data_IF_873764624513
#
_entry.id   IF_873764624513
#
_cell.length_a   1.000
_cell.length_b   1.000
_cell.length_c   1.000
_cell.angle_alpha   90.00
_cell.angle_beta   90.00
_cell.angle_gamma   90.00
#
_symmetry.space_group_name_H-M   'P 1'
#
loop_
_entity.id
_entity.type
_entity.pdbx_description
1 polymer ?
#
# COMPACT_ATOMS: atom_id res chain seq x y z
N UNK A 1 9.24 -30.40 -27.51
CA UNK A 1 8.79 -31.03 -26.10
C UNK A 1 8.60 -30.24 -25.00
N UNK A 2 7.36 -29.78 -24.53
CA UNK A 2 7.30 -28.67 -23.57
C UNK A 2 6.66 -29.60 -22.05
N UNK A 3 7.70 -30.08 -21.65
CA UNK A 3 7.58 -30.03 -19.91
C UNK A 3 6.61 -29.19 -19.23
N UNK A 4 5.29 -29.47 -19.13
CA UNK A 4 4.27 -28.79 -18.17
C UNK A 4 4.49 -29.37 -16.77
N UNK A 5 5.37 -28.59 -15.75
CA UNK A 5 5.59 -29.61 -14.32
C UNK A 5 4.34 -28.76 -13.67
N UNK A 6 3.06 -29.74 -13.52
CA UNK A 6 2.27 -29.58 -12.53
C UNK A 6 2.48 -29.95 -11.06
N UNK A 7 2.26 -28.68 -10.54
CA UNK A 7 2.53 -28.44 -8.96
C UNK A 7 0.84 -28.73 -8.03
N UNK A 8 0.88 -29.75 -7.89
CA UNK A 8 -0.11 -30.63 -7.19
C UNK A 8 0.12 -29.51 -5.57
N UNK A 9 -0.38 -28.86 -5.42
CA UNK A 9 -0.55 -28.86 -3.91
C UNK A 9 -1.75 -29.16 -3.17
N UNK A 10 -1.48 -30.37 -2.03
CA UNK A 10 -1.77 -31.53 -1.45
C UNK A 10 -1.93 -30.34 -0.34
N UNK A 11 -3.38 -29.79 -0.15
CA UNK A 11 -3.56 -29.58 1.21
C UNK A 11 -3.63 -30.10 2.33
N UNK A 12 -2.82 -30.61 2.95
CA UNK A 12 -2.90 -31.85 4.17
C UNK A 12 -3.62 -31.30 5.07
N UNK A 13 -5.05 -31.28 5.60
CA UNK A 13 -5.81 -31.44 6.98
C UNK A 13 -5.30 -32.15 7.89
N UNK A 14 -4.20 -31.82 8.68
CA UNK A 14 -3.40 -32.77 9.83
C UNK A 14 -4.64 -32.52 10.42
N UNK A 15 -5.26 -33.43 11.07
CA UNK A 15 -6.77 -33.93 12.17
C UNK A 15 -5.57 -34.18 13.46
N UNK A 16 -5.25 -33.09 13.91
CA UNK A 16 -5.06 -33.68 15.42
C UNK A 16 -6.31 -33.88 16.59
N UNK A 17 -6.33 -34.85 16.18
CA UNK A 17 -7.55 -35.41 17.22
C UNK A 17 -6.63 -35.42 18.44
N UNK A 18 -6.18 -34.62 19.75
CA UNK A 18 -6.07 -34.83 20.55
C UNK A 18 -7.10 -35.06 21.75
N UNK A 19 -7.18 -36.33 21.96
CA UNK A 19 -8.18 -36.91 23.03
C UNK A 19 -7.43 -36.66 24.37
N UNK A 20 -7.68 -35.50 25.09
CA UNK A 20 -7.14 -35.45 26.32
C UNK A 20 -8.45 -36.02 27.39
N UNK A 21 -8.69 -36.92 27.83
CA UNK A 21 -9.73 -37.41 28.77
C UNK A 21 -8.84 -36.69 30.04
N UNK A 22 -9.87 -35.47 30.64
CA UNK A 22 -9.71 -35.57 31.55
C UNK A 22 -11.04 -35.37 32.18
N UNK A 23 -11.15 -36.48 33.30
CA UNK A 23 -12.72 -36.28 33.82
C UNK A 23 -12.36 -36.11 35.49
N UNK A 24 -12.20 -35.12 35.53
CA UNK A 24 -12.33 -34.15 36.93
C UNK A 24 -13.42 -33.21 37.50
N UNK A 25 -14.62 -33.50 37.92
CA UNK A 25 -15.66 -32.40 38.98
C UNK A 25 -16.54 -31.75 38.22
N UNK A 26 -17.36 -31.74 37.82
CA UNK A 26 -18.41 -30.65 38.07
C UNK A 26 -18.21 -29.47 37.68
N UNK A 27 -17.74 -29.00 37.05
CA UNK A 27 -17.48 -27.50 36.31
C UNK A 27 -18.09 -27.45 34.83
N UNK A 28 -19.27 -26.64 34.81
CA UNK A 28 -19.73 -26.11 33.72
C UNK A 28 -18.61 -25.63 32.31
N UNK A 29 -17.92 -26.70 31.88
CA UNK A 29 -16.76 -26.33 30.53
C UNK A 29 -17.19 -25.35 30.03
N UNK A 30 -16.88 -24.13 29.76
CA UNK A 30 -16.91 -22.74 28.59
C UNK A 30 -16.36 -23.49 27.62
N UNK A 31 -16.97 -22.86 26.10
CA UNK A 31 -16.80 -23.10 24.97
C UNK A 31 -15.37 -23.18 24.40
N UNK A 32 -15.56 -23.70 23.43
CA UNK A 32 -13.82 -23.52 22.67
C UNK A 32 -14.62 -23.08 21.49
N UNK A 33 -13.92 -21.93 20.38
CA UNK A 33 -13.82 -22.34 18.50
C UNK A 33 -12.34 -22.42 18.21
N UNK A 34 -12.76 -22.99 17.25
CA UNK A 34 -11.40 -23.09 16.13
C UNK A 34 -11.84 -21.96 14.79
N UNK A 35 -11.73 -21.15 14.91
CA UNK A 35 -11.80 -19.86 14.06
C UNK A 35 -10.90 -20.07 13.33
N UNK A 36 -10.88 -20.40 11.74
CA UNK A 36 -9.72 -20.01 10.87
C UNK A 36 -10.62 -19.10 9.80
N UNK A 37 -9.93 -18.36 9.40
CA UNK A 37 -10.03 -17.14 7.96
C UNK A 37 -9.75 -17.96 6.74
N UNK A 38 -10.48 -18.04 5.77
CA UNK A 38 -10.70 -18.15 4.45
C UNK A 38 -9.44 -17.10 3.56
N UNK A 39 -8.54 -17.64 3.33
CA UNK A 39 -7.34 -17.20 2.32
C UNK A 39 -7.76 -16.65 0.69
N UNK A 40 -7.52 -15.24 0.74
CA UNK A 40 -6.33 -14.87 0.22
C UNK A 40 -5.82 -14.05 1.82
N UNK A 41 -4.99 -14.63 2.06
CA UNK A 41 -3.90 -14.63 3.28
C UNK A 41 -4.20 -12.97 3.98
N UNK A 42 -4.70 -12.79 5.31
CA UNK A 42 -4.57 -11.46 6.20
C UNK A 42 -4.73 -12.42 7.80
N UNK A 43 -4.41 -11.13 8.22
CA UNK A 43 -4.27 -11.30 9.89
C UNK A 43 -4.73 -10.34 10.70
N UNK A 44 -5.29 -10.02 11.81
CA UNK A 44 -5.67 -9.15 12.84
C UNK A 44 -4.44 -8.29 12.79
N UNK A 45 -3.26 -8.37 13.12
CA UNK A 45 -2.39 -7.58 12.56
C UNK A 45 -2.24 -7.70 11.06
N UNK A 46 -2.50 -6.78 10.23
CA UNK A 46 -2.04 -6.94 8.81
C UNK A 46 -0.51 -6.31 8.74
N UNK A 47 -0.04 -7.43 8.61
CA UNK A 47 1.18 -7.42 7.58
C UNK A 47 1.72 -7.65 6.20
N UNK A 48 2.40 -7.21 5.26
CA UNK A 48 2.69 -7.39 4.17
C UNK A 48 3.79 -6.24 3.49
N UNK A 49 4.18 -6.51 2.21
CA UNK A 49 4.52 -5.62 1.40
C UNK A 49 3.87 -4.95 1.18
N UNK A 50 4.13 -3.30 0.45
CA UNK A 50 3.22 -2.31 0.28
C UNK A 50 2.58 -2.66 -1.27
N UNK A 51 2.58 -3.78 -1.85
CA UNK A 51 1.68 -4.51 -2.90
C UNK A 51 0.95 -5.11 -2.89
N UNK A 52 0.79 -6.11 -1.19
CA UNK A 52 0.71 -7.40 -1.05
C UNK A 52 1.53 -8.73 -1.07
N UNK A 53 1.12 -9.65 -1.19
CA UNK A 53 -0.88 -9.97 -0.28
C UNK A 53 -0.12 -9.56 1.05
N UNK A 54 -1.33 -8.73 2.14
CA UNK A 54 -1.65 -8.86 3.52
C UNK A 54 -2.05 -10.44 4.01
N UNK A 55 -1.37 -10.25 5.06
CA UNK A 55 -1.96 -11.43 5.48
C UNK A 55 -2.45 -11.49 6.87
N UNK A 56 -3.55 -12.21 7.97
CA UNK A 56 -4.59 -11.90 8.72
C UNK A 56 -4.39 -12.86 9.78
N UNK A 57 -3.60 -12.60 11.23
CA UNK A 57 -4.27 -13.66 12.21
C UNK A 57 -4.94 -13.06 13.29
N UNK A 58 -5.66 -13.65 14.16
CA UNK A 58 -6.20 -13.27 15.15
C UNK A 58 -5.36 -12.74 16.58
N UNK A 59 -5.03 -11.73 17.44
CA UNK A 59 -4.13 -11.35 18.22
C UNK A 59 -4.99 -12.17 19.60
N UNK A 60 -4.53 -11.94 20.46
CA UNK A 60 -4.78 -12.24 21.98
C UNK A 60 -5.70 -11.30 22.34
N UNK A 61 -7.23 -11.59 23.08
CA UNK A 61 -8.11 -10.69 23.50
C UNK A 61 -9.13 -10.34 22.12
N UNK A 62 -8.45 -10.56 20.90
CA UNK A 62 -9.85 -10.24 19.78
C UNK A 62 -11.07 -11.52 20.04
N UNK A 63 -12.03 -10.63 19.33
CA UNK A 63 -13.02 -10.97 20.22
C UNK A 63 -13.98 -11.58 18.97
N UNK A 64 -14.81 -12.89 18.77
CA UNK A 64 -15.76 -13.42 17.66
C UNK A 64 -16.82 -13.34 18.51
N UNK A 65 -18.15 -12.68 17.73
CA UNK A 65 -19.54 -13.15 18.28
C UNK A 65 -20.23 -14.43 17.48
N UNK A 66 -20.66 -15.57 18.69
CA UNK A 66 -21.06 -16.76 17.70
C UNK A 66 -22.68 -16.64 18.40
N UNK A 67 -23.51 -16.47 17.30
CA UNK A 67 -24.92 -16.86 17.61
C UNK A 67 -25.17 -18.09 16.55
N UNK A 68 -26.30 -18.72 16.90
CA UNK A 68 -27.26 -19.90 16.02
C UNK A 68 -28.38 -19.45 15.84
N UNK A 69 -29.39 -20.15 15.19
CA UNK A 69 -30.65 -20.33 15.08
C UNK A 69 -31.46 -19.98 15.80
N UNK A 70 -31.30 -20.53 16.98
CA UNK A 70 -31.79 -20.54 18.34
C UNK A 70 -31.53 -19.44 19.30
N UNK A 71 -30.98 -18.27 18.53
CA UNK A 71 -30.35 -17.20 20.01
C UNK A 71 -31.37 -15.84 19.18
N UNK A 72 -32.14 -15.65 19.70
CA UNK A 72 -33.09 -14.34 19.57
C UNK A 72 -32.03 -12.95 19.60
N UNK A 73 -31.59 -12.70 20.71
CA UNK A 73 -30.76 -11.55 20.87
C UNK A 73 -29.07 -11.64 21.22
N UNK A 74 -28.84 -12.40 21.83
CA UNK A 74 -26.99 -12.45 22.49
C UNK A 74 -26.50 -13.35 21.52
N UNK A 75 -25.34 -12.90 21.71
CA UNK A 75 -24.21 -13.85 21.42
C UNK A 75 -23.17 -14.35 21.91
N UNK A 76 -22.59 -15.73 22.04
CA UNK A 76 -21.80 -15.68 22.66
C UNK A 76 -20.40 -15.07 22.52
N UNK A 77 -19.61 -14.28 23.31
CA UNK A 77 -18.47 -13.79 23.06
C UNK A 77 -17.02 -14.95 23.40
N UNK A 78 -16.96 -15.49 22.31
CA UNK A 78 -15.49 -16.09 22.53
C UNK A 78 -14.21 -15.05 22.18
N UNK A 79 -13.58 -15.29 23.13
CA UNK A 79 -11.72 -14.14 23.41
C UNK A 79 -11.08 -14.90 23.26
N UNK A 80 -10.08 -14.42 22.26
CA UNK A 80 -8.88 -15.47 22.15
C UNK A 80 -7.85 -15.08 23.02
N UNK A 81 -7.30 -16.46 23.52
CA UNK A 81 -6.18 -16.66 24.21
C UNK A 81 -5.07 -17.50 23.91
N UNK A 82 -4.09 -17.53 23.38
CA UNK A 82 -2.78 -18.32 23.23
C UNK A 82 -3.53 -18.94 21.57
N UNK A 83 -3.61 -20.04 21.21
CA UNK A 83 -3.93 -20.43 19.94
C UNK A 83 -5.50 -20.43 19.71
N UNK A 84 -6.42 -20.64 20.86
CA UNK A 84 -7.67 -20.72 20.71
C UNK A 84 -8.55 -19.86 21.15
N UNK A 85 -9.59 -19.34 21.17
CA UNK A 85 -10.97 -18.41 21.34
C UNK A 85 -11.86 -19.64 22.57
N UNK A 86 -12.27 -18.97 23.44
CA UNK A 86 -13.05 -19.88 24.70
C UNK A 86 -14.00 -18.26 24.77
N UNK A 87 -15.06 -19.47 25.42
CA UNK A 87 -16.19 -18.58 26.08
C UNK A 87 -16.46 -19.10 26.98
N UNK A 88 -16.73 -18.36 28.62
CA UNK A 88 -17.26 -18.92 29.82
C UNK A 88 -18.50 -19.49 29.73
N UNK A 89 -19.47 -19.53 28.75
CA UNK A 89 -21.15 -20.03 28.89
C UNK A 89 -20.68 -21.12 28.22
N UNK A 90 -21.19 -22.06 28.82
CA UNK A 90 -21.56 -23.79 28.45
C UNK A 90 -22.34 -23.58 27.27
N UNK A 91 -22.00 -24.65 26.34
CA UNK A 91 -22.39 -24.97 25.16
C UNK A 91 -24.16 -25.45 25.58
N UNK A 92 -25.42 -24.65 24.98
CA UNK A 92 -26.67 -25.63 25.33
C UNK A 92 -26.85 -26.83 24.56
N UNK A 93 -27.29 -27.68 25.50
CA UNK A 93 -27.86 -29.10 25.15
C UNK A 93 -28.88 -28.75 24.14
N UNK A 94 -29.14 -29.67 23.04
CA UNK A 94 -29.83 -29.51 22.13
C UNK A 94 -29.36 -30.30 21.00
N UNK A 95 -30.69 -30.08 19.74
CA UNK A 95 -30.08 -31.03 18.80
C UNK A 95 -29.54 -29.70 17.52
N UNK A 96 -28.94 -30.49 16.52
CA UNK A 96 -27.84 -29.75 15.62
C UNK A 96 -28.66 -28.30 15.16
N UNK A 97 -27.50 -27.67 15.06
CA UNK A 97 -28.19 -25.79 14.46
C UNK A 97 -27.36 -25.32 13.63
N UNK A 98 -27.72 -24.38 12.99
CA UNK A 98 -26.67 -23.64 12.36
C UNK A 98 -26.21 -22.67 13.13
N UNK A 99 -24.55 -22.59 13.31
CA UNK A 99 -23.69 -21.83 14.10
C UNK A 99 -23.33 -20.61 12.81
N UNK A 100 -23.40 -19.57 13.61
CA UNK A 100 -22.71 -17.84 12.51
C UNK A 100 -21.94 -16.95 13.43
N UNK A 101 -21.01 -17.05 12.84
CA UNK A 101 -19.94 -16.02 13.83
C UNK A 101 -19.43 -14.89 12.91
N UNK A 102 -19.10 -13.90 13.48
CA UNK A 102 -18.91 -12.71 13.13
C UNK A 102 -17.81 -12.07 13.54
N UNK A 103 -16.62 -11.38 13.29
CA UNK A 103 -15.37 -10.45 13.20
C UNK A 103 -15.51 -9.65 12.71
N UNK A 104 -15.11 -8.13 13.76
CA UNK A 104 -15.02 -8.42 15.21
C UNK A 104 -16.25 -8.21 15.69
N UNK A 105 -17.13 -8.11 15.49
CA UNK A 105 -18.53 -8.69 16.22
C UNK A 105 -19.62 -8.11 15.14
N UNK A 106 -21.03 -7.98 15.51
CA UNK A 106 -22.08 -7.92 14.67
C UNK A 106 -22.25 -6.62 13.83
N UNK A 107 -21.81 -5.60 14.44
CA UNK A 107 -21.67 -3.88 14.06
C UNK A 107 -20.47 -3.89 14.06
N UNK A 108 -19.96 -3.27 12.42
CA UNK A 108 -18.64 -2.62 12.23
C UNK A 108 -18.50 -1.15 12.08
N UNK A 109 -18.28 0.25 12.68
CA UNK A 109 -18.25 1.20 12.49
C UNK A 109 -17.37 1.32 11.20
N UNK A 110 -17.41 1.84 10.15
CA UNK A 110 -16.33 2.45 9.46
C UNK A 110 -16.01 3.60 9.07
N UNK A 111 -16.36 4.33 9.77
CA UNK A 111 -16.11 6.21 10.11
C UNK A 111 -14.55 5.68 10.84
N UNK A 112 -14.19 7.38 10.16
CA UNK A 112 -12.45 7.44 11.14
C UNK A 112 -11.84 6.67 11.62
N UNK A 113 -11.04 5.79 10.22
CA UNK A 113 -10.58 4.49 10.09
C UNK A 113 -8.83 5.30 10.14
N UNK A 114 -8.06 4.64 10.92
CA UNK A 114 -6.54 5.52 11.32
C UNK A 114 -6.16 5.39 9.91
N UNK A 115 -6.33 4.35 9.24
CA UNK A 115 -5.03 4.78 7.74
C UNK A 115 -3.89 3.69 7.65
N UNK A 116 -3.28 3.39 8.69
CA UNK A 116 -2.84 2.66 9.10
C UNK A 116 -2.98 0.92 8.72
N UNK A 117 -2.03 0.50 8.32
CA UNK A 117 -2.09 -1.32 7.44
C UNK A 117 -2.59 -1.83 9.14
N UNK A 118 -1.74 -1.94 10.17
CA UNK A 118 -2.36 -2.47 11.46
C UNK A 118 -4.08 -2.40 11.44
N UNK A 119 -4.10 -0.79 11.57
CA UNK A 119 -5.53 -0.69 11.86
C UNK A 119 -6.89 -0.94 11.16
N UNK A 120 -6.51 -1.20 9.99
CA UNK A 120 -7.06 -1.98 9.18
C UNK A 120 -7.87 -3.23 9.72
N UNK A 121 -7.19 -3.98 10.59
CA UNK A 121 -7.82 -5.31 11.03
C UNK A 121 -8.86 -4.72 11.96
N UNK A 122 -9.00 -4.24 12.56
CA UNK A 122 -10.23 -3.33 13.56
C UNK A 122 -11.53 -3.32 12.81
N UNK A 123 -11.29 -3.40 11.45
CA UNK A 123 -12.31 -3.13 9.92
C UNK A 123 -12.58 -4.30 9.08
N UNK A 124 -11.99 -5.36 9.58
CA UNK A 124 -11.92 -6.20 8.88
C UNK A 124 -13.11 -7.45 8.47
N UNK A 125 -14.14 -6.66 8.93
CA UNK A 125 -15.13 -7.67 8.84
C UNK A 125 -15.39 -9.15 8.04
N UNK A 126 -15.62 -10.46 8.86
CA UNK A 126 -15.63 -11.17 8.56
C UNK A 126 -16.64 -12.03 8.89
N UNK A 127 -17.51 -13.25 7.90
CA UNK A 127 -18.60 -13.47 8.42
C UNK A 127 -18.41 -15.37 8.23
N UNK A 128 -18.87 -16.07 9.07
CA UNK A 128 -18.82 -17.84 8.65
C UNK A 128 -20.20 -18.38 9.31
N UNK A 129 -20.27 -19.59 8.44
CA UNK A 129 -21.10 -20.54 8.93
C UNK A 129 -20.84 -21.78 9.50
N UNK A 130 -21.43 -22.58 9.88
CA UNK A 130 -21.27 -24.41 10.09
C UNK A 130 -22.49 -24.74 10.74
N UNK A 131 -23.33 -25.24 10.04
CA UNK A 131 -23.96 -26.78 9.96
C UNK A 131 -22.89 -27.80 11.21
N UNK A 132 -23.02 -27.62 12.05
CA UNK A 132 -22.96 -28.68 13.14
C UNK A 132 -23.53 -29.18 14.30
N UNK A 133 -23.93 -30.53 14.20
CA UNK A 133 -24.31 -31.13 15.18
C UNK A 133 -23.47 -31.02 16.54
N UNK A 134 -24.37 -30.29 17.49
CA UNK A 134 -23.56 -29.67 18.78
C UNK A 134 -23.43 -30.91 19.52
N UNK A 135 -23.32 -32.18 19.20
CA UNK A 135 -23.59 -32.95 20.27
C UNK A 135 -21.91 -33.91 20.20
N UNK A 136 -21.37 -33.67 21.35
CA UNK A 136 -20.35 -34.37 21.90
C UNK A 136 -19.30 -33.11 23.08
N UNK A 137 -18.34 -33.15 21.92
CA UNK A 137 -17.52 -31.79 22.40
C UNK A 137 -17.76 -30.23 22.58
N UNK A 138 -17.38 -29.53 23.70
CA UNK A 138 -17.76 -28.35 23.67
C UNK A 138 -16.75 -27.34 22.83
N UNK A 139 -16.39 -28.18 20.90
CA UNK A 139 -15.32 -27.03 20.62
C UNK A 139 -16.71 -26.58 19.20
N UNK A 140 -16.76 -25.77 18.84
CA UNK A 140 -17.10 -25.28 17.85
C UNK A 140 -15.61 -24.95 16.36
N UNK A 141 -16.00 -25.21 15.48
CA UNK A 141 -15.23 -24.68 13.76
C UNK A 141 -15.67 -24.13 12.96
N UNK A 142 -15.28 -23.21 12.97
CA UNK A 142 -15.64 -21.91 11.98
C UNK A 142 -15.11 -21.50 10.85
N UNK A 143 -14.74 -21.39 10.01
CA UNK A 143 -14.03 -21.16 8.86
C UNK A 143 -15.11 -19.61 8.47
N UNK A 144 -13.86 -18.76 8.56
CA UNK A 144 -14.64 -17.39 8.45
C UNK A 144 -14.05 -16.73 6.98
N UNK A 145 -15.57 -16.08 6.02
CA UNK A 145 -15.09 -15.27 4.95
C UNK A 145 -14.36 -13.29 5.19
N UNK A 146 -14.04 -13.27 4.26
CA UNK A 146 -13.96 -12.09 4.40
C UNK A 146 -15.10 -11.09 3.79
N UNK A 147 -15.71 -10.02 4.17
CA UNK A 147 -16.84 -9.46 3.80
C UNK A 147 -16.53 -8.05 3.16
N UNK A 148 -15.13 -7.35 3.51
CA UNK A 148 -14.70 -6.60 2.87
C UNK A 148 -13.32 -6.29 2.27
N UNK A 149 -13.14 -5.23 0.89
CA UNK A 149 -12.14 -5.57 0.23
C UNK A 149 -11.12 -3.83 0.94
N UNK A 150 -9.69 -4.02 0.60
CA UNK A 150 -8.90 -2.75 1.26
C UNK A 150 -9.02 -2.04 -0.03
N UNK A 151 -9.26 0.02 0.48
CA UNK A 151 -8.68 0.53 -0.14
C UNK A 151 -7.09 1.12 -0.40
N UNK A 152 -6.29 0.88 -0.96
CA UNK A 152 -5.15 1.73 -0.42
C UNK A 152 -5.50 3.21 -1.45
N UNK A 153 -5.63 4.46 -0.26
CA UNK A 153 -5.37 5.52 -0.45
C UNK A 153 -4.28 6.14 -0.74
N UNK A 154 -3.96 6.36 -1.88
CA UNK A 154 -2.86 7.55 -2.47
C UNK A 154 -3.04 8.90 -2.24
N UNK A 155 -2.25 9.63 -0.69
CA UNK A 155 -2.33 11.11 -0.77
C UNK A 155 -1.03 11.11 -2.07
N UNK A 156 -1.31 12.37 -2.56
CA UNK A 156 -0.43 12.38 -3.91
C UNK A 156 0.38 13.45 -3.28
N UNK A 157 0.17 14.45 -2.55
CA UNK A 157 0.82 15.44 -1.96
C UNK A 157 0.42 15.97 -0.49
N UNK A 158 1.13 16.89 0.31
CA UNK A 158 0.85 17.30 1.39
C UNK A 158 -0.01 18.79 1.17
N UNK A 159 -0.98 18.62 2.15
CA UNK A 159 -1.66 19.73 2.04
C UNK A 159 -2.51 20.24 3.26
N UNK A 160 -2.47 21.42 4.35
CA UNK A 160 -3.76 21.81 5.04
C UNK A 160 -4.76 21.20 4.85
N UNK A 161 -5.68 21.02 3.97
CA UNK A 161 -6.28 20.38 3.27
C UNK A 161 -6.76 19.34 3.68
N UNK A 162 -7.38 18.69 5.00
CA UNK A 162 -7.46 17.12 4.97
C UNK A 162 -8.19 16.53 3.31
N UNK A 163 -7.41 15.42 3.08
CA UNK A 163 -8.37 14.28 2.43
C UNK A 163 -8.98 13.34 3.16
N UNK A 164 -9.88 14.07 2.88
CA UNK A 164 -11.63 13.44 3.63
C UNK A 164 -12.26 12.08 2.23
N UNK A 165 -11.78 11.18 2.90
CA UNK A 165 -12.48 9.61 2.15
C UNK A 165 -13.84 9.21 2.37
N UNK A 166 -14.51 9.27 1.74
CA UNK A 166 -15.95 9.20 1.85
C UNK A 166 -16.57 8.34 0.86
N UNK A 167 -17.42 7.76 0.91
CA UNK A 167 -17.64 5.93 0.22
C UNK A 167 -19.69 6.28 0.36
N UNK A 168 -20.08 6.07 -1.15
CA UNK A 168 -20.86 5.82 -1.26
C UNK A 168 -21.76 4.83 -2.29
N UNK A 169 -23.03 4.29 -1.47
CA UNK A 169 -23.57 3.17 -2.77
C UNK A 169 -24.93 3.76 -3.18
N UNK A 170 -25.96 3.18 -4.42
CA UNK A 170 -26.91 3.24 -4.21
C UNK A 170 -27.65 3.90 -3.73
N UNK A 171 -27.61 2.69 -2.13
CA UNK A 171 -28.74 3.30 -0.63
C UNK A 171 -27.86 4.63 -0.26
N UNK A 172 -27.00 5.27 -0.36
CA UNK A 172 -26.46 6.38 0.27
C UNK A 172 -25.38 6.11 0.58
N UNK A 173 -24.51 7.46 2.11
CA UNK A 173 -23.54 7.28 2.62
C UNK A 173 -23.22 6.08 3.16
N UNK A 174 -22.01 5.19 3.16
CA UNK A 174 -21.57 4.12 3.82
C UNK A 174 -21.53 4.30 4.98
N UNK A 175 -21.81 3.87 6.21
CA UNK A 175 -21.15 4.20 7.71
C UNK A 175 -20.68 2.84 8.28
N UNK A 176 -21.29 2.02 8.01
CA UNK A 176 -20.84 0.72 8.77
C UNK A 176 -21.41 -0.71 7.86
N UNK A 177 -20.90 -1.66 8.76
CA UNK A 177 -21.80 -2.98 7.99
C UNK A 177 -22.43 -3.51 9.35
N UNK A 178 -23.02 -4.57 9.07
CA UNK A 178 -23.87 -5.13 10.27
C UNK A 178 -24.05 -6.62 9.90
N UNK A 179 -23.89 -7.05 10.70
CA UNK A 179 -23.90 -8.87 10.64
C UNK A 179 -25.52 -9.02 10.55
N UNK A 180 -26.01 -10.09 9.47
CA UNK A 180 -27.37 -10.32 9.63
C UNK A 180 -27.35 -11.57 10.46
N UNK A 181 -28.56 -11.63 11.35
CA UNK A 181 -28.74 -12.50 12.62
C UNK A 181 -29.12 -14.10 11.81
N UNK A 182 -29.33 -14.22 10.58
CA UNK A 182 -29.87 -15.32 10.22
C UNK A 182 -29.24 -16.11 9.18
N UNK A 183 -27.82 -15.36 8.66
CA UNK A 183 -27.07 -15.79 7.57
C UNK A 183 -25.83 -15.26 7.95
N UNK A 184 -24.77 -15.66 7.72
CA UNK A 184 -22.91 -15.70 7.50
C UNK A 184 -22.73 -14.32 6.55
N UNK A 185 -23.55 -13.27 6.88
CA UNK A 185 -23.35 -11.96 6.02
C UNK A 185 -23.28 -10.65 6.85
N UNK A 186 -22.21 -9.42 6.13
CA UNK A 186 -22.91 -8.21 6.70
C UNK A 186 -23.88 -7.60 5.63
N UNK A 187 -24.39 -6.70 6.06
CA UNK A 187 -24.57 -5.70 5.03
C UNK A 187 -24.70 -4.20 5.16
N UNK A 188 -24.47 -3.41 3.96
CA UNK A 188 -23.68 -2.24 4.15
C UNK A 188 -24.59 -1.48 5.31
N UNK A 189 -24.26 -0.74 6.11
CA UNK A 189 -25.43 0.70 6.50
C UNK A 189 -24.75 1.58 5.88
N UNK A 190 -26.23 2.38 6.04
CA UNK A 190 -25.76 3.59 4.54
C UNK A 190 -26.07 4.77 5.89
N UNK A 191 -25.78 5.89 5.87
CA UNK A 191 -25.89 7.05 6.64
C UNK A 191 -26.94 8.29 5.70
N UNK A 192 -28.00 8.83 5.69
CA UNK A 192 -28.37 10.03 5.00
C UNK A 192 -27.17 11.52 4.89
N UNK A 193 -25.73 11.34 6.29
CA UNK A 193 -25.52 12.75 6.00
C UNK A 193 -23.81 11.85 5.35
N UNK A 194 -23.37 12.61 5.08
CA UNK A 194 -21.73 12.10 4.58
C UNK A 194 -21.09 11.90 5.39
N UNK A 195 -20.51 10.49 5.62
CA UNK A 195 -19.48 9.63 6.63
C UNK A 195 -18.66 9.98 6.27
N UNK A 196 -17.20 10.38 6.96
CA UNK A 196 -15.75 10.41 6.68
C UNK A 196 -15.11 8.93 6.95
N UNK A 197 -14.68 8.07 6.06
CA UNK A 197 -13.87 6.77 6.69
C UNK A 197 -12.52 7.10 7.02
N UNK A 198 -12.07 8.26 6.35
CA UNK A 198 -10.46 8.47 6.84
C UNK A 198 -10.41 9.90 5.99
N UNK A 199 -9.37 10.76 7.23
CA UNK A 199 -8.75 12.03 6.83
C UNK A 199 -7.64 12.08 7.09
N UNK A 200 -7.38 12.60 6.25
CA UNK A 200 -5.49 12.56 6.34
C UNK A 200 -4.88 14.10 5.62
N UNK A 201 -3.86 14.90 6.20
CA UNK A 201 -3.06 15.83 5.30
C UNK A 201 -1.95 15.67 4.93
N UNK A 202 -1.09 14.60 5.29
CA UNK A 202 0.40 14.18 5.18
C UNK A 202 0.21 13.49 3.78
N UNK A 203 0.85 13.51 2.42
CA UNK A 203 1.27 12.88 2.27
C UNK A 203 1.58 11.25 2.14
N UNK A 204 1.38 10.49 1.16
CA UNK A 204 1.00 8.86 1.86
C UNK A 204 0.48 7.67 1.80
N UNK A 205 0.81 6.45 1.61
CA UNK A 205 -0.48 5.55 1.58
C UNK A 205 -1.38 5.25 2.36
N UNK A 206 -2.31 5.35 2.64
CA UNK A 206 -3.14 4.80 3.68
C UNK A 206 -4.23 3.85 3.30
N UNK A 207 -4.34 3.22 4.12
CA UNK A 207 -5.47 1.81 4.06
C UNK A 207 -7.48 1.95 5.05
N UNK A 208 -7.44 1.42 4.04
CA UNK A 208 -9.46 1.11 4.79
C UNK A 208 -9.78 0.11 4.25
N UNK A 209 -10.54 -0.17 5.03
CA UNK A 209 -11.76 -1.32 4.85
C UNK A 209 -12.94 -0.92 4.29
N UNK A 210 -13.30 -1.79 3.23
CA UNK A 210 -14.81 -1.30 2.93
C UNK A 210 -15.26 -2.40 2.12
N UNK A 211 -17.03 -2.18 2.28
CA UNK A 211 -18.19 -3.39 2.00
C UNK A 211 -17.35 -4.22 0.78
N UNK A 212 -17.31 -5.59 0.74
CA UNK A 212 -17.13 -6.26 -0.72
C UNK A 212 -18.69 -6.52 -0.99
N UNK A 213 -18.25 -6.93 -2.30
CA UNK A 213 -19.59 -7.00 -3.19
C UNK A 213 -20.56 -6.10 -4.09
N UNK A 214 -20.73 -4.93 -3.32
CA UNK A 214 -21.22 -3.79 -3.56
C UNK A 214 -20.39 -2.74 -4.58
N UNK A 215 -20.97 -2.16 -5.45
CA UNK A 215 -20.53 -1.06 -6.37
C UNK A 215 -21.01 0.28 -6.07
N UNK A 216 -19.33 0.94 -5.46
CA UNK A 216 -19.59 2.06 -4.51
C UNK A 216 -18.33 3.14 -5.65
N UNK A 217 -18.70 4.28 -4.98
CA UNK A 217 -18.56 5.84 -5.65
C UNK A 217 -17.54 6.57 -4.27
N UNK A 218 -16.35 6.59 -4.64
CA UNK A 218 -15.43 7.04 -3.60
C UNK A 218 -14.77 8.95 -3.85
N UNK A 219 -15.01 9.73 -2.91
CA UNK A 219 -14.82 10.81 -3.24
C UNK A 219 -14.07 10.97 -2.17
N UNK A 220 -13.14 12.46 -2.20
CA UNK A 220 -12.58 13.21 -1.48
C UNK A 220 -12.96 14.66 -1.11
N UNK A 221 -13.51 14.76 -0.07
CA UNK A 221 -14.73 15.79 0.25
C UNK A 221 -15.59 15.68 -0.67
N UNK A 222 -16.10 16.72 -1.62
CA UNK A 222 -16.88 16.92 -2.20
C UNK A 222 -16.24 16.58 -3.87
N UNK A 223 -15.21 16.16 -4.08
CA UNK A 223 -14.45 15.41 -5.51
C UNK A 223 -14.86 14.21 -5.43
N UNK A 224 -15.61 13.96 -6.62
CA UNK A 224 -15.58 12.43 -6.82
C UNK A 224 -14.06 12.09 -7.48
N UNK A 225 -13.51 10.59 -6.56
CA UNK A 225 -12.38 10.20 -7.19
C UNK A 225 -12.53 8.94 -8.41
N UNK A 226 -12.96 8.28 -7.57
CA UNK A 226 -13.85 6.63 -8.63
C UNK A 226 -15.05 6.24 -8.53
N UNK A 227 -15.45 5.75 -9.36
CA UNK A 227 -17.01 4.89 -9.25
C UNK A 227 -16.11 3.14 -9.72
N UNK A 228 -16.32 2.22 -9.55
CA UNK A 228 -16.50 0.66 -9.60
C UNK A 228 -17.84 0.93 -10.30
N UNK A 229 -17.05 -0.14 -11.37
CA UNK A 229 -18.54 -0.50 -12.28
C UNK A 229 -19.02 -1.89 -11.85
N UNK A 230 -18.22 -2.71 -11.04
CA UNK A 230 -18.40 -3.71 -10.27
C UNK A 230 -18.23 -3.63 -9.01
N UNK A 231 -18.83 -4.58 -8.13
CA UNK A 231 -18.79 -5.04 -6.58
C UNK A 231 -17.34 -5.04 -6.58
N UNK A 232 -16.70 -4.91 -5.59
CA UNK A 232 -15.60 -4.76 -5.16
C UNK A 232 -15.36 -6.17 -4.52
N UNK A 233 -14.49 -7.46 -4.79
CA UNK A 233 -14.07 -8.50 -4.78
C UNK A 233 -13.54 -8.77 -2.58
N UNK A 234 -13.71 -9.48 -2.11
CA UNK A 234 -13.20 -9.82 -0.56
C UNK A 234 -12.11 -9.99 -0.85
N UNK A 235 -11.57 -9.88 0.25
CA UNK A 235 -10.18 -9.95 0.34
C UNK A 235 -9.14 -9.39 -0.56
N UNK A 236 -9.47 -8.65 -1.46
CA UNK A 236 -8.96 -8.01 -2.33
C UNK A 236 -8.28 -6.46 -2.47
N UNK A 237 -6.94 -5.99 -2.21
CA UNK A 237 -6.74 -4.62 -2.27
C UNK A 237 -7.46 -3.99 -4.00
N UNK A 238 -7.14 -2.49 -3.39
CA UNK A 238 -7.94 -1.69 -4.72
C UNK A 238 -7.17 -0.12 -4.34
N UNK A 239 -6.49 0.28 -5.49
CA UNK A 239 -5.81 1.58 -5.32
C UNK A 239 -6.68 2.63 -5.85
N UNK A 240 -6.50 3.68 -5.18
CA UNK A 240 -7.36 5.02 -5.84
C UNK A 240 -5.97 6.24 -5.20
N UNK A 241 -5.82 7.03 -6.12
CA UNK A 241 -5.00 7.99 -6.13
C UNK A 241 -5.97 9.25 -5.22
N UNK A 242 -5.12 10.45 -4.97
CA UNK A 242 -6.46 11.78 -4.65
C UNK A 242 -6.22 13.07 -5.68
N UNK A 243 -5.18 12.57 -6.63
CA UNK A 243 -4.60 13.35 -7.23
C UNK A 243 -3.66 12.80 -8.72
N UNK A 244 -3.50 13.52 -9.73
CA UNK A 244 -2.76 12.78 -11.04
C UNK A 244 -1.13 12.60 -10.47
N UNK A 245 -0.88 11.50 -10.47
CA UNK A 245 0.72 11.59 -10.41
C UNK A 245 1.47 11.16 -11.66
N UNK A 246 0.76 11.59 -12.52
CA UNK A 246 1.57 12.49 -14.21
C UNK A 246 0.56 13.32 -14.96
N UNK A 247 1.08 13.98 -15.39
CA UNK A 247 0.63 15.35 -16.53
C UNK A 247 1.71 15.86 -17.25
N UNK A 248 1.24 17.19 -17.74
CA UNK A 248 2.24 18.07 -18.66
C UNK A 248 2.11 19.23 -17.95
N UNK A 249 3.02 20.41 -18.27
CA UNK A 249 3.12 21.52 -17.95
C UNK A 249 3.88 22.38 -19.37
N UNK A 250 3.31 23.77 -19.16
CA UNK A 250 4.06 24.60 -20.68
C UNK A 250 5.02 24.90 -20.71
N UNK A 251 6.52 25.32 -21.23
CA UNK A 251 7.21 25.77 -21.22
C UNK A 251 7.10 27.40 -21.59
N UNK A 252 8.22 28.38 -20.79
CA UNK A 252 8.23 29.51 -21.38
C UNK A 252 6.50 30.44 -21.71
N UNK A 253 5.41 30.05 -21.15
CA UNK A 253 3.96 30.50 -21.56
C UNK A 253 3.99 30.13 -23.30
N UNK A 254 4.54 29.04 -23.92
CA UNK A 254 4.37 28.67 -25.29
C UNK A 254 3.28 27.63 -25.15
N UNK A 255 2.92 27.49 -26.62
CA UNK A 255 2.08 25.95 -26.35
C UNK A 255 2.73 24.89 -26.28
N UNK A 256 3.90 24.50 -26.05
CA UNK A 256 5.22 23.39 -26.50
C UNK A 256 4.68 22.85 -24.75
N UNK A 257 4.61 21.72 -24.37
CA UNK A 257 4.43 21.07 -22.88
C UNK A 257 5.67 19.86 -23.13
N UNK A 258 6.07 19.70 -21.86
CA UNK A 258 6.58 18.84 -21.13
C UNK A 258 5.92 18.01 -20.10
N UNK A 259 5.83 16.68 -20.56
CA UNK A 259 5.47 15.18 -19.37
C UNK A 259 5.55 15.26 -18.01
N UNK A 260 5.53 15.33 -17.10
CA UNK A 260 6.17 15.19 -15.47
C UNK A 260 5.56 13.77 -14.82
N UNK A 261 6.63 13.43 -13.86
CA UNK A 261 5.85 11.83 -13.54
C UNK A 261 6.21 12.63 -12.21
N UNK A 262 5.59 11.70 -11.30
CA UNK A 262 5.59 11.73 -9.54
C UNK A 262 5.98 10.40 -9.26
N UNK A 263 7.25 10.03 -8.62
CA UNK A 263 7.33 8.55 -8.17
C UNK A 263 7.19 7.89 -6.80
N UNK A 264 7.05 8.81 -5.70
CA UNK A 264 6.05 8.34 -4.52
C UNK A 264 5.61 9.93 -4.21
N UNK A 265 4.69 9.19 -2.99
CA UNK A 265 3.70 10.42 -2.10
C UNK A 265 4.05 11.46 -1.61
N UNK A 266 4.04 12.76 -2.19
CA UNK A 266 5.04 13.68 -1.21
C UNK A 266 5.88 13.97 -2.06
N UNK A 267 6.88 13.55 -3.42
CA UNK A 267 7.84 13.77 -4.07
C UNK A 267 7.65 14.70 -5.18
N UNK A 268 8.64 15.26 -5.59
CA UNK A 268 8.44 16.14 -6.44
C UNK A 268 7.78 15.59 -8.05
N UNK A 269 7.42 16.58 -8.48
CA UNK A 269 6.93 15.92 -10.36
C UNK A 269 8.16 16.44 -11.26
N UNK A 270 8.50 15.33 -11.46
CA UNK A 270 10.18 15.25 -12.23
C UNK A 270 8.98 15.29 -13.96
N UNK A 271 10.26 16.43 -14.62
CA UNK A 271 10.07 16.09 -15.76
C UNK A 271 10.49 15.22 -16.59
N UNK A 272 10.06 14.55 -17.33
CA UNK A 272 10.26 13.41 -18.08
C UNK A 272 11.33 13.30 -19.09
N UNK A 273 12.05 14.61 -19.32
CA UNK A 273 13.06 14.71 -20.06
C UNK A 273 14.03 15.90 -19.36
N UNK A 274 15.18 16.02 -19.88
CA UNK A 274 16.40 17.16 -19.38
C UNK A 274 15.91 18.65 -19.87
N UNK A 275 16.42 19.44 -19.72
CA UNK A 275 16.85 20.72 -20.39
C UNK A 275 17.75 20.27 -21.55
N UNK A 276 17.34 20.53 -22.61
CA UNK A 276 18.68 20.04 -23.95
C UNK A 276 19.64 20.50 -24.10
N UNK A 277 19.98 21.50 -23.19
CA UNK A 277 21.79 22.00 -23.46
C UNK A 277 22.30 21.50 -21.94
N UNK A 278 23.37 21.38 -21.29
CA UNK A 278 23.89 21.69 -20.44
C UNK A 278 23.89 23.05 -19.51
N UNK A 279 23.55 23.66 -18.80
CA UNK A 279 24.12 24.73 -18.24
C UNK A 279 24.71 25.34 -17.21
N UNK A 280 25.24 26.83 -16.85
CA UNK A 280 26.59 27.25 -15.69
C UNK A 280 24.76 26.51 -14.25
N UNK A 281 25.58 26.62 -13.43
CA UNK A 281 24.91 26.46 -12.00
C UNK A 281 24.18 27.94 -12.09
N UNK A 282 24.66 28.99 -12.48
CA UNK A 282 23.87 30.44 -12.63
C UNK A 282 22.48 30.36 -13.36
N UNK A 283 22.75 29.75 -14.64
CA UNK A 283 21.57 29.58 -15.48
C UNK A 283 20.76 28.81 -14.33
N UNK A 284 21.01 27.51 -13.88
CA UNK A 284 20.11 26.42 -13.94
C UNK A 284 19.40 26.94 -12.36
N UNK A 285 19.72 27.99 -11.82
CA UNK A 285 19.20 28.59 -10.74
C UNK A 285 18.13 29.12 -10.78
N UNK A 286 18.24 30.39 -11.94
CA UNK A 286 17.10 30.83 -12.36
C UNK A 286 15.56 30.58 -11.94
N UNK A 287 14.94 31.65 -11.48
CA UNK A 287 13.71 31.25 -11.20
C UNK A 287 12.61 31.79 -11.57
N UNK A 288 11.48 31.06 -11.50
CA UNK A 288 10.36 32.40 -12.49
C UNK A 288 10.23 32.59 -13.90
N UNK A 289 10.35 33.64 -14.35
CA UNK A 289 10.07 33.57 -15.73
C UNK A 289 11.47 33.58 -16.59
N UNK A 290 12.26 33.67 -15.62
CA UNK A 290 14.03 33.98 -16.11
C UNK A 290 14.55 32.41 -16.23
N UNK A 291 13.62 31.45 -15.59
CA UNK A 291 14.32 29.73 -15.81
C UNK A 291 14.28 29.47 -17.06
N UNK A 292 14.78 28.69 -17.85
CA UNK A 292 14.72 28.00 -18.99
C UNK A 292 13.85 27.82 -19.09
N UNK A 293 12.82 27.20 -18.86
CA UNK A 293 11.15 26.53 -19.14
C UNK A 293 9.95 27.22 -18.45
N UNK A 294 10.71 28.31 -17.98
CA UNK A 294 9.52 29.47 -17.48
C UNK A 294 9.11 29.27 -16.17
N UNK A 295 8.53 29.89 -15.61
CA UNK A 295 7.50 29.60 -13.44
C UNK A 295 7.05 28.86 -13.82
N UNK A 296 6.59 27.70 -14.57
CA UNK A 296 6.19 26.27 -14.15
C UNK A 296 7.19 25.36 -13.42
N UNK A 297 8.26 25.71 -13.80
CA UNK A 297 9.47 24.89 -13.60
C UNK A 297 10.72 25.39 -12.58
N UNK A 298 11.34 24.27 -11.93
CA UNK A 298 12.40 24.52 -11.52
C UNK A 298 13.85 23.89 -11.48
N UNK A 299 14.88 23.74 -11.30
CA UNK A 299 15.80 22.84 -10.72
C UNK A 299 15.43 22.53 -9.69
N UNK A 300 15.69 20.95 -9.44
CA UNK A 300 15.60 19.91 -7.67
C UNK A 300 16.37 20.45 -6.52
N UNK A 301 15.70 20.98 -5.54
CA UNK A 301 16.46 20.74 -4.51
C UNK A 301 17.87 19.36 -4.16
N UNK A 302 18.83 19.98 -3.42
CA UNK A 302 19.41 18.46 -3.35
C UNK A 302 18.84 17.29 -2.56
N UNK A 303 18.08 17.77 -1.86
CA UNK A 303 16.75 16.64 -0.79
C UNK A 303 16.42 16.27 -1.64
N UNK A 304 15.38 16.82 -2.93
CA UNK A 304 14.24 16.02 -3.46
C UNK A 304 15.15 15.22 -4.91
N UNK A 305 16.42 15.67 -5.05
CA UNK A 305 17.19 14.23 -6.13
C UNK A 305 18.00 13.43 -4.85
N UNK A 306 18.02 13.72 -3.39
CA UNK A 306 18.90 12.48 -2.46
C UNK A 306 17.82 11.84 -2.04
N UNK A 307 16.44 12.39 -2.31
CA UNK A 307 14.97 11.52 -1.93
C UNK A 307 14.70 10.33 -3.30
N UNK A 308 15.48 10.46 -4.12
CA UNK A 308 15.41 9.34 -5.40
C UNK A 308 16.21 8.78 -5.26
N UNK A 309 17.06 8.89 -4.51
CA UNK A 309 18.49 7.87 -3.92
C UNK A 309 18.89 7.91 -2.59
N UNK A 310 18.89 7.17 -1.69
CA UNK A 310 19.56 7.30 -0.57
C UNK A 310 18.92 6.77 0.75
N UNK A 311 19.57 5.67 0.52
CA UNK A 311 19.79 5.02 2.94
C UNK A 311 21.57 4.51 2.20
N UNK A 312 22.07 5.43 3.02
CA UNK A 312 23.37 4.71 2.90
C UNK A 312 23.55 3.70 4.09
N UNK A 313 23.61 2.63 3.48
CA UNK A 313 23.78 1.21 4.54
C UNK A 313 25.06 1.39 4.99
N UNK A 314 25.70 2.41 6.02
CA UNK A 314 27.19 1.57 6.78
C UNK A 314 28.46 1.33 6.11
N UNK A 315 27.86 0.79 5.08
CA UNK A 315 29.12 0.47 4.20
C UNK A 315 29.38 1.49 3.02
N UNK A 316 30.92 2.27 2.93
CA UNK A 316 30.46 3.40 1.67
C UNK A 316 30.54 3.12 0.20
N UNK A 317 29.64 2.34 0.02
CA UNK A 317 29.31 1.89 -1.19
C UNK A 317 27.71 1.26 -1.63
N UNK A 318 27.00 1.16 -0.79
CA UNK A 318 25.99 0.89 -0.98
C UNK A 318 24.60 1.69 -0.62
N UNK A 319 24.41 2.72 -2.01
CA UNK A 319 23.22 2.82 -1.78
C UNK A 319 21.92 2.45 -1.90
N UNK A 320 20.85 2.23 -1.34
CA UNK A 320 19.53 1.86 -1.06
C UNK A 320 18.72 2.95 -1.53
N UNK A 321 18.10 3.04 -2.49
CA UNK A 321 16.98 4.18 -3.13
C UNK A 321 15.52 3.57 -2.27
N UNK A 322 15.23 4.73 -1.79
CA UNK A 322 14.38 4.69 -0.90
C UNK A 322 12.75 4.68 -0.67
N UNK A 323 12.85 4.99 -2.61
CA UNK A 323 11.07 5.13 -3.08
C UNK A 323 10.88 4.92 -4.15
N UNK A 324 12.06 4.57 -4.83
CA UNK A 324 12.28 3.89 -6.44
C UNK A 324 13.39 2.04 -6.47
N UNK A 325 12.83 1.60 -7.06
CA UNK A 325 14.37 0.82 -8.26
C UNK A 325 14.98 1.51 -8.50
N UNK A 326 16.38 1.44 -8.63
CA UNK A 326 17.27 1.77 -9.82
C UNK A 326 17.40 1.00 -10.71
N UNK A 327 18.12 0.74 -12.05
CA UNK A 327 18.42 -0.07 -13.19
C UNK A 327 19.14 0.30 -14.03
N UNK A 328 20.67 0.01 -14.54
CA UNK A 328 21.06 0.69 -15.85
C UNK A 328 19.79 0.28 -17.07
N UNK A 329 19.67 1.15 -17.52
CA UNK A 329 18.83 1.29 -18.83
C UNK A 329 19.33 1.63 -20.06
N UNK A 330 18.72 1.60 -21.51
CA UNK A 330 19.22 2.09 -22.33
C UNK A 330 18.20 2.74 -23.32
N UNK A 331 17.70 4.48 -23.70
CA UNK A 331 16.92 5.16 -23.95
C UNK A 331 17.43 5.34 -25.49
N UNK A 332 16.26 5.74 -26.77
CA UNK A 332 17.08 6.65 -27.38
C UNK A 332 18.61 6.12 -27.78
N UNK A 333 18.96 5.18 -27.60
CA UNK A 333 20.78 4.87 -28.11
C UNK A 333 21.37 5.71 -26.83
N UNK A 334 20.76 5.81 -25.85
CA UNK A 334 21.91 6.25 -24.82
C UNK A 334 21.51 5.84 -23.55
N UNK A 335 22.87 5.42 -22.79
CA UNK A 335 23.02 4.79 -21.56
C UNK A 335 22.30 5.59 -20.46
N UNK A 336 21.80 4.94 -19.23
CA UNK A 336 21.72 5.90 -18.29
C UNK A 336 21.01 5.60 -17.31
N UNK A 337 20.48 5.78 -15.92
CA UNK A 337 20.11 5.33 -14.68
C UNK A 337 18.17 5.22 -15.06
N UNK A 338 17.92 4.34 -15.01
CA UNK A 338 16.02 4.28 -14.73
C UNK A 338 15.61 4.39 -13.44
N UNK A 339 15.08 5.26 -12.35
CA UNK A 339 14.33 5.16 -11.25
C UNK A 339 12.87 4.76 -11.69
N UNK A 340 12.51 4.36 -11.27
CA UNK A 340 10.80 3.53 -10.86
C UNK A 340 10.32 3.55 -9.68
N UNK A 341 9.22 4.18 -9.08
CA UNK A 341 8.00 4.51 -8.08
C UNK A 341 8.35 2.57 -7.61
N UNK A 342 8.57 2.48 -6.25
CA UNK A 342 8.46 1.04 -5.79
C UNK A 342 6.85 0.85 -4.78
N UNK A 343 5.97 2.39 -4.87
CA UNK A 343 4.92 2.37 -3.71
C UNK A 343 3.74 1.91 -4.47
N UNK A 344 2.54 1.85 -3.80
CA UNK A 344 1.26 1.47 -4.69
C UNK A 344 1.19 2.40 -5.58
N UNK A 345 0.77 3.06 -6.66
CA UNK A 345 0.13 4.17 -7.41
C UNK A 345 1.35 4.68 -8.45
N UNK A 346 2.49 4.59 -7.93
CA UNK A 346 3.67 4.93 -8.69
C UNK A 346 4.26 3.85 -9.35
N UNK A 347 4.28 2.56 -9.16
CA UNK A 347 5.20 1.83 -10.31
C UNK A 347 5.26 1.60 -11.72
N UNK A 348 4.71 2.18 -12.21
CA UNK A 348 4.37 2.51 -13.32
C UNK A 348 5.04 4.09 -13.95
N UNK A 349 5.37 4.99 -12.77
CA UNK A 349 6.03 5.81 -12.85
C UNK A 349 7.34 5.99 -13.16
N UNK A 350 8.36 6.30 -13.90
CA UNK A 350 10.01 6.28 -14.30
C UNK A 350 10.09 7.47 -14.43
N UNK A 351 11.98 8.14 -14.29
CA UNK A 351 12.27 8.93 -14.86
C UNK A 351 13.76 7.96 -15.58
N UNK A 352 14.22 8.90 -16.63
CA UNK A 352 15.35 8.07 -17.06
C UNK A 352 16.66 9.45 -16.76
N UNK A 353 17.49 9.16 -16.53
CA UNK A 353 18.73 10.17 -16.40
C UNK A 353 19.83 9.56 -17.45
N UNK A 354 20.14 10.22 -18.66
CA UNK A 354 21.12 9.84 -19.25
C UNK A 354 22.39 10.07 -19.00
N UNK A 355 23.60 9.41 -19.47
CA UNK A 355 25.15 9.02 -18.78
C UNK A 355 25.82 9.77 -19.96
N UNK A 356 26.14 10.89 -19.45
CA UNK A 356 27.20 11.94 -20.56
C UNK A 356 28.57 11.50 -19.97
N UNK A 357 29.25 10.70 -19.43
CA UNK A 357 30.49 10.22 -19.43
C UNK A 357 30.92 9.35 -20.52
N UNK A 358 32.63 8.83 -20.35
CA UNK A 358 33.02 8.24 -21.33
C UNK A 358 32.65 6.48 -21.34
N UNK A 359 32.94 5.93 -22.22
CA UNK A 359 32.96 4.37 -22.25
C UNK A 359 33.17 3.66 -20.82
N UNK A 360 34.55 4.51 -20.25
CA UNK A 360 35.44 3.83 -19.05
C UNK A 360 34.54 4.22 -18.24
N UNK A 361 33.88 5.21 -17.57
CA UNK A 361 32.96 5.82 -16.77
C UNK A 361 31.57 6.19 -16.70
N UNK A 362 30.41 5.28 -16.70
CA UNK A 362 29.54 5.68 -17.01
C UNK A 362 28.41 7.25 -15.52
N UNK A 363 28.48 7.94 -16.20
CA UNK A 363 28.09 8.70 -15.15
C UNK A 363 27.27 9.53 -15.86
N UNK A 364 26.67 10.49 -15.00
CA UNK A 364 25.20 11.87 -15.58
C UNK A 364 25.75 12.93 -14.31
N UNK A 365 26.12 14.27 -14.92
CA UNK A 365 25.98 15.30 -13.96
C UNK A 365 24.92 15.97 -14.02
N UNK A 366 24.15 16.22 -12.64
CA UNK A 366 23.27 16.91 -12.64
C UNK A 366 23.23 18.00 -11.60
N UNK A 367 23.09 19.70 -11.95
CA UNK A 367 22.43 20.24 -11.53
C UNK A 367 21.45 20.36 -10.28
N UNK A 368 21.49 20.82 -8.60
CA UNK A 368 20.50 21.22 -7.67
C UNK A 368 20.45 22.28 -7.50
N UNK A 369 19.41 23.10 -7.30
CA UNK A 369 19.34 24.28 -6.67
C UNK A 369 19.95 24.70 -5.73
N UNK A 370 21.00 24.15 -4.91
CA UNK A 370 21.65 24.52 -3.58
C UNK A 370 22.75 24.56 -4.05
N UNK A 371 23.41 24.79 -5.12
CA UNK A 371 25.80 25.07 -5.32
C UNK A 371 25.79 23.34 -4.61
N UNK A 372 25.31 22.47 -5.06
CA UNK A 372 25.72 21.18 -5.33
C UNK A 372 25.24 20.22 -6.30
N UNK A 373 26.75 19.30 -6.76
CA UNK A 373 26.54 18.56 -7.48
C UNK A 373 25.53 17.12 -7.30
N UNK A 374 24.72 17.01 -8.52
CA UNK A 374 24.08 15.37 -7.94
C UNK A 374 24.70 14.40 -9.29
N UNK A 375 25.36 13.89 -8.80
CA UNK A 375 26.35 12.79 -10.30
C UNK A 375 25.62 11.46 -9.59
N UNK A 376 24.99 11.18 -10.38
CA UNK A 376 24.37 9.82 -10.92
C UNK A 376 25.83 8.80 -12.04
N UNK A 377 26.08 7.82 -11.57
CA UNK A 377 26.78 7.17 -12.12
C UNK A 377 26.98 5.43 -11.64
N UNK A 378 27.64 4.91 -12.53
CA UNK A 378 28.30 3.38 -12.26
C UNK A 378 29.77 3.87 -12.02
N UNK A 379 30.70 2.96 -11.15
CA UNK A 379 32.09 2.60 -11.94
C UNK A 379 31.97 0.96 -11.89
N UNK A 380 32.51 0.61 -13.56
CA UNK A 380 32.94 -0.03 -13.93
C UNK A 380 34.34 -0.62 -12.81
N UNK A 381 34.58 -1.13 -12.00
CA UNK A 381 35.70 -1.71 -11.74
C UNK A 381 36.63 -2.57 -12.40
N UNK A 382 36.76 -2.46 -13.78
CA UNK A 382 37.14 -3.30 -14.54
C UNK A 382 38.71 -3.59 -14.06
N UNK A 383 38.99 -4.64 -12.82
CA UNK A 383 40.05 -5.27 -12.65
C UNK A 383 39.96 -6.92 -12.92
N UNK A 384 40.29 -6.77 -14.39
CA UNK A 384 41.10 -8.08 -14.55
C UNK A 384 40.11 -9.41 -14.52
N UNK A 385 39.12 -9.51 -15.50
CA UNK A 385 38.47 -10.74 -15.82
C UNK A 385 36.57 -10.30 -15.61
N UNK A 386 35.82 -11.06 -17.06
CA UNK A 386 34.53 -10.47 -17.14
C UNK A 386 34.27 -11.43 -16.11
N UNK A 387 33.53 -10.09 -15.09
CA UNK A 387 32.19 -11.04 -14.21
C UNK A 387 31.31 -10.36 -14.10
N UNK A 388 30.48 -11.47 -14.36
CA UNK A 388 28.46 -10.88 -15.04
C UNK A 388 27.98 -10.24 -13.56
N UNK A 389 28.95 -9.63 -12.59
CA UNK A 389 27.95 -9.53 -11.25
C UNK A 389 28.21 -7.90 -11.42
N UNK A 390 27.54 -7.00 -12.13
CA UNK A 390 27.15 -5.54 -12.37
C UNK A 390 26.87 -4.64 -11.61
N UNK A 391 28.06 -4.44 -10.38
CA UNK A 391 27.30 -3.93 -8.76
C UNK A 391 27.14 -2.93 -9.49
N UNK A 392 25.75 -2.21 -9.64
CA UNK A 392 25.17 -0.77 -9.79
C UNK A 392 25.42 -0.18 -8.65
N UNK A 393 26.32 0.54 -8.19
CA UNK A 393 26.76 1.15 -7.38
C UNK A 393 25.83 3.23 -8.36
N UNK A 394 24.74 3.20 -8.01
CA UNK A 394 24.27 4.56 -8.19
C UNK A 394 24.86 5.22 -6.81
N UNK A 395 26.35 5.85 -6.95
CA UNK A 395 27.35 6.91 -6.05
C UNK A 395 26.57 8.57 -6.27
N UNK A 396 26.12 9.11 -5.56
CA UNK A 396 25.83 10.05 -5.51
C UNK A 396 27.00 10.85 -4.22
N UNK A 397 27.99 11.31 -5.22
CA UNK A 397 29.27 12.19 -4.18
C UNK A 397 28.45 13.71 -4.37
N UNK A 398 28.64 13.97 -3.30
CA UNK A 398 28.18 15.13 -3.00
C UNK A 398 29.68 15.73 -3.04
N UNK A 399 30.33 16.06 -4.15
CA UNK A 399 31.23 16.70 -4.33
C UNK A 399 31.68 17.89 -3.64
N UNK A 400 32.07 19.01 -2.63
CA UNK A 400 32.21 20.14 -1.89
C UNK A 400 32.98 20.76 -3.25
N UNK A 401 33.87 20.20 -3.65
CA UNK A 401 34.99 20.70 -4.75
C UNK A 401 35.01 22.18 -5.65
N UNK A 402 35.58 22.93 -4.96
CA UNK A 402 35.33 24.21 -5.53
C UNK A 402 35.88 23.93 -7.41
N UNK A 403 34.55 23.29 -7.92
CA UNK A 403 34.73 23.59 -9.21
C UNK A 403 34.17 25.90 -9.92
N UNK A 404 34.56 25.75 -10.71
CA UNK A 404 34.39 26.84 -10.95
C UNK A 404 32.89 27.32 -11.46
N UNK A 405 31.99 27.45 -10.76
CA UNK A 405 30.63 27.19 -11.07
C UNK A 405 30.40 28.42 -12.59
N UNK A 406 31.12 29.09 -12.49
CA UNK A 406 30.98 30.03 -13.33
C UNK A 406 30.85 29.24 -14.94
N UNK A 407 31.68 28.47 -15.31
CA UNK A 407 32.43 28.07 -16.52
C UNK A 407 31.47 26.27 -16.88
N UNK A 408 31.60 25.71 -15.56
CA UNK A 408 30.83 24.36 -15.76
C UNK A 408 29.60 23.92 -16.29
N UNK A 409 29.40 23.45 -17.07
CA UNK A 409 27.84 23.18 -17.35
C UNK A 409 27.67 21.24 -17.33
N UNK A 410 26.56 21.19 -16.81
CA UNK A 410 25.83 19.83 -16.45
C UNK A 410 24.16 20.26 -16.51
N UNK A 411 23.96 18.99 -16.79
CA UNK A 411 22.15 18.59 -17.08
C UNK A 411 21.80 19.07 -15.62
N UNK A 412 20.62 19.64 -16.22
CA UNK A 412 19.34 20.03 -15.66
C UNK A 412 17.99 18.73 -15.72
N UNK A 413 17.54 18.18 -14.79
CA UNK A 413 16.42 17.81 -14.72
C UNK A 413 15.30 18.21 -14.13
N UNK A 414 14.48 19.26 -14.66
CA UNK A 414 13.78 19.82 -14.07
C UNK A 414 12.28 19.29 -12.92
N UNK A 415 11.91 19.97 -12.39
CA UNK A 415 10.46 19.62 -11.47
C UNK A 415 9.79 20.77 -11.66
N UNK A 416 8.41 20.48 -11.77
CA UNK A 416 7.07 21.39 -11.62
C UNK A 416 7.41 22.72 -10.06
N UNK A 417 7.08 23.50 -10.39
CA UNK A 417 7.50 24.36 -9.47
C UNK A 417 5.67 24.51 -8.93
N UNK A 418 6.15 24.42 -7.66
CA UNK A 418 4.72 24.26 -6.40
C UNK A 418 4.17 25.85 -6.62
#
# INVERSE_FOLDING_TARGET
MKKTLLFLIAATAMMMAGCSNDDFGGATQGMTLNATVEQPASRATMTGPNDGPYQFSFDNDDKISVGNTTLTSDYYIFTKSGEKFSCATAKPAGTAVDWYAYFPGTTVPLDNQTGDLAGVANYYACAGKTAQATTGANGLAISLTPKVAILRIVKVDNSSTPCDINITTTGGWISGMTAQSSVADFDVETSPSKVTLLSQTAAGVYYIAVPAGKQITIYNGGTKLKATKKGLTAGKYYTVTTGPVKGSATINNTTETVEWVQLWAGGPKFATQNVKDKMTFADATKTGDDYVWGKNWRTPTKEEMTLVNAKLDGHFYSITPLHTTCQIDEESGVVGLRYTGIMPGYTKQSIFLPFDGNKDYLYGNYWTSTSEIATCGTSLDVVGGISDNVDIFPAYYFNPQAYTLETTKYYVRPVLAE
#
